data_IF_414951289709
#
_entry.id   IF_414951289709
#
_cell.length_a   1.000
_cell.length_b   1.000
_cell.length_c   1.000
_cell.angle_alpha   90.00
_cell.angle_beta   90.00
_cell.angle_gamma   90.00
#
_symmetry.space_group_name_H-M   'P 1'
#
loop_
_entity.id
_entity.type
_entity.pdbx_description
1 polymer ?
#
# COMPACT_ATOMS: atom_id res chain seq x y z
N UNK A 1 -27.81 -27.60 -14.81
CA UNK A 1 -28.79 -26.41 -14.62
C UNK A 1 -28.92 -26.73 -12.49
N UNK A 2 -28.57 -25.75 -12.43
CA UNK A 2 -28.73 -25.32 -10.51
C UNK A 2 -27.62 -26.18 -9.85
N UNK A 3 -26.53 -25.67 -9.81
CA UNK A 3 -25.97 -24.64 -8.82
C UNK A 3 -26.27 -25.02 -7.06
N UNK A 4 -25.07 -25.49 -6.64
CA UNK A 4 -25.21 -25.83 -5.26
C UNK A 4 -24.93 -24.43 -4.34
N UNK A 5 -25.67 -24.57 -3.67
CA UNK A 5 -26.09 -23.66 -2.46
C UNK A 5 -25.37 -24.03 -1.35
N UNK A 6 -24.27 -23.24 -1.09
CA UNK A 6 -23.65 -23.09 0.06
C UNK A 6 -24.06 -22.14 1.00
N UNK A 7 -24.88 -22.16 1.52
CA UNK A 7 -25.58 -20.95 2.73
C UNK A 7 -24.60 -20.79 3.74
N UNK A 8 -23.85 -19.91 3.78
CA UNK A 8 -23.32 -19.23 4.79
C UNK A 8 -23.87 -19.23 5.98
N UNK A 9 -24.46 -19.78 7.18
CA UNK A 9 -24.36 -19.79 8.79
C UNK A 9 -23.96 -18.72 9.47
N UNK A 10 -24.52 -17.84 9.09
CA UNK A 10 -24.01 -15.98 10.43
C UNK A 10 -24.50 -16.55 11.69
N UNK A 11 -23.87 -17.41 12.38
CA UNK A 11 -24.44 -17.63 13.74
C UNK A 11 -24.40 -16.43 14.84
N UNK A 12 -25.91 -15.92 15.07
CA UNK A 12 -26.82 -14.90 15.87
C UNK A 12 -26.43 -15.45 17.14
N UNK A 13 -25.78 -15.32 17.97
CA UNK A 13 -25.66 -15.38 19.36
C UNK A 13 -26.22 -14.09 20.37
N UNK A 14 -27.57 -14.62 20.93
CA UNK A 14 -28.22 -13.33 21.71
C UNK A 14 -28.14 -13.69 23.31
N UNK A 15 -27.91 -12.32 23.78
CA UNK A 15 -28.08 -11.78 25.16
C UNK A 15 -27.15 -12.56 25.86
N UNK A 16 -26.33 -12.52 26.66
CA UNK A 16 -25.78 -11.93 27.86
C UNK A 16 -24.46 -10.74 28.23
N UNK A 17 -24.79 -9.58 29.02
CA UNK A 17 -23.62 -8.86 29.24
C UNK A 17 -22.16 -8.72 29.01
N UNK A 18 -21.58 -9.21 27.10
CA UNK A 18 -20.49 -9.84 27.17
C UNK A 18 -20.25 -10.01 25.58
N UNK A 19 -21.42 -9.68 24.61
CA UNK A 19 -21.47 -10.22 23.74
C UNK A 19 -20.34 -9.96 22.47
N UNK A 20 -19.79 -10.98 21.92
CA UNK A 20 -18.55 -10.47 21.03
C UNK A 20 -19.22 -11.04 19.93
N UNK A 21 -19.01 -10.40 18.83
CA UNK A 21 -19.46 -10.72 17.31
C UNK A 21 -18.59 -11.87 17.30
N UNK A 22 -18.48 -12.71 16.67
CA UNK A 22 -17.75 -13.96 15.99
C UNK A 22 -18.53 -13.65 14.55
N UNK A 23 -16.77 -13.37 13.99
CA UNK A 23 -17.30 -13.25 12.41
C UNK A 23 -16.13 -14.40 11.59
N UNK A 24 -17.29 -15.39 10.76
CA UNK A 24 -16.76 -16.60 10.06
C UNK A 24 -16.86 -16.00 8.44
N UNK A 25 -15.49 -15.33 8.37
CA UNK A 25 -15.73 -14.68 6.95
C UNK A 25 -15.63 -15.74 6.19
N UNK A 26 -16.95 -15.08 5.47
CA UNK A 26 -17.79 -16.21 3.87
C UNK A 26 -16.48 -15.92 2.99
N UNK A 27 -15.71 -16.65 2.57
CA UNK A 27 -15.13 -16.98 1.38
C UNK A 27 -14.74 -15.65 -0.19
N UNK A 28 -13.91 -14.78 0.54
CA UNK A 28 -13.72 -14.08 0.23
C UNK A 28 -12.47 -13.47 0.79
N UNK A 29 -11.03 -13.52 -0.65
CA UNK A 29 -10.12 -13.48 -0.21
C UNK A 29 -9.71 -12.40 0.62
N UNK A 30 -10.32 -11.58 1.72
CA UNK A 30 -9.59 -10.48 2.21
C UNK A 30 -9.79 -10.65 3.87
N UNK A 31 -8.61 -11.47 4.20
CA UNK A 31 -8.88 -13.23 5.16
C UNK A 31 -8.33 -11.67 6.48
N UNK A 32 -8.05 -10.35 6.49
CA UNK A 32 -7.58 -9.55 7.44
C UNK A 32 -8.33 -8.35 7.82
N UNK A 33 -9.76 -8.22 6.56
CA UNK A 33 -10.71 -7.06 7.52
C UNK A 33 -11.98 -7.17 8.31
N UNK A 34 -11.59 -5.94 9.16
CA UNK A 34 -12.95 -6.16 10.09
C UNK A 34 -14.25 -5.74 9.62
N UNK A 35 -14.79 -6.73 9.47
CA UNK A 35 -16.25 -6.36 8.81
C UNK A 35 -17.22 -5.26 9.54
N UNK A 36 -17.65 -4.58 8.64
CA UNK A 36 -18.55 -3.41 9.40
C UNK A 36 -20.08 -3.29 9.05
N UNK A 37 -20.53 -4.23 8.58
CA UNK A 37 -22.04 -4.74 8.35
C UNK A 37 -22.69 -5.75 8.32
N UNK A 38 -23.60 -6.39 8.36
CA UNK A 38 -24.36 -7.32 8.52
C UNK A 38 -25.26 -7.59 6.75
N UNK A 39 -25.19 -8.81 6.36
CA UNK A 39 -25.63 -8.66 4.87
C UNK A 39 -26.87 -10.12 5.17
N UNK A 40 -28.46 -9.98 5.01
CA UNK A 40 -28.57 -11.23 4.97
C UNK A 40 -29.98 -11.11 4.01
N UNK A 41 -30.62 -12.30 3.54
CA UNK A 41 -31.62 -12.53 2.89
C UNK A 41 -32.55 -13.26 3.34
N UNK A 42 -33.99 -12.37 3.17
CA UNK A 42 -35.37 -13.44 3.45
C UNK A 42 -36.13 -12.82 2.01
N UNK A 43 -37.58 -13.82 2.54
CA UNK A 43 -38.40 -13.48 1.06
C UNK A 43 -39.02 -12.05 0.91
N UNK A 44 -38.34 -10.61 1.23
CA UNK A 44 -38.46 -9.45 0.74
C UNK A 44 -37.03 -9.25 0.01
N UNK A 45 -36.36 -10.24 -0.27
CA UNK A 45 -34.30 -9.73 -1.25
C UNK A 45 -33.61 -9.89 0.00
N UNK A 46 -32.68 -9.10 -0.14
CA UNK A 46 -31.36 -8.69 -0.08
C UNK A 46 -31.05 -7.61 0.82
N UNK A 47 -30.97 -7.75 2.35
CA UNK A 47 -30.66 -6.24 3.23
C UNK A 47 -29.49 -6.66 3.24
N UNK A 48 -28.79 -4.85 3.85
CA UNK A 48 -27.91 -5.03 5.09
C UNK A 48 -28.02 -3.85 5.49
N UNK A 49 -27.20 -4.43 7.23
CA UNK A 49 -27.18 -2.78 8.16
C UNK A 49 -25.80 -3.08 8.34
N UNK A 50 -25.20 -1.73 8.57
CA UNK A 50 -23.68 -1.60 9.34
C UNK A 50 -23.85 -1.73 10.43
N UNK A 51 -22.80 -1.88 11.36
CA UNK A 51 -22.67 -2.10 12.93
C UNK A 51 -22.43 -0.54 13.18
N UNK A 52 -23.54 -0.56 14.09
CA UNK A 52 -23.33 0.58 15.35
C UNK A 52 -22.17 0.79 16.32
N UNK A 53 -22.19 1.23 17.01
CA UNK A 53 -21.14 1.28 18.33
C UNK A 53 -22.13 0.76 19.22
N UNK A 54 -23.24 0.66 19.88
CA UNK A 54 -24.09 -0.10 20.79
C UNK A 54 -24.33 -1.65 20.34
N UNK A 55 -23.90 -1.82 18.99
CA UNK A 55 -24.49 -3.61 18.43
C UNK A 55 -23.53 -4.69 19.25
N UNK A 56 -22.41 -4.02 19.30
CA UNK A 56 -21.00 -5.27 20.11
C UNK A 56 -19.53 -3.99 20.72
N UNK A 57 -19.43 -4.86 21.75
CA UNK A 57 -18.29 -4.20 21.82
C UNK A 57 -17.22 -4.14 21.36
N UNK A 58 -16.38 -5.61 20.76
CA UNK A 58 -15.57 -6.33 20.28
C UNK A 58 -15.60 -7.32 18.92
N UNK A 59 -15.25 -7.42 18.23
CA UNK A 59 -14.91 -8.31 17.23
C UNK A 59 -13.82 -9.52 17.70
N UNK A 60 -14.00 -10.74 17.42
CA UNK A 60 -13.39 -12.17 17.17
C UNK A 60 -12.77 -12.29 15.50
N UNK A 61 -11.53 -11.24 15.58
CA UNK A 61 -11.08 -11.61 14.23
C UNK A 61 -10.12 -12.92 14.09
N UNK A 62 -10.65 -13.73 13.13
CA UNK A 62 -9.35 -15.10 12.79
C UNK A 62 -8.38 -14.23 11.85
N UNK A 63 -7.00 -14.36 12.52
CA UNK A 63 -6.22 -13.92 11.20
C UNK A 63 -5.26 -15.19 10.52
N UNK A 64 -6.26 -16.29 9.47
CA UNK A 64 -5.35 -17.67 9.24
C UNK A 64 -3.72 -17.45 8.86
N UNK A 65 -3.13 -16.51 8.18
CA UNK A 65 -1.71 -16.31 7.85
C UNK A 65 -1.03 -16.35 9.35
N UNK A 66 -1.17 -16.18 10.66
CA UNK A 66 -0.91 -16.56 11.81
C UNK A 66 -1.39 -17.59 12.48
N UNK A 67 -2.91 -17.76 12.14
CA UNK A 67 -3.45 -18.83 13.37
C UNK A 67 -3.48 -18.56 14.81
N UNK A 68 -4.17 -17.18 14.78
CA UNK A 68 -4.60 -15.86 15.76
C UNK A 68 -6.25 -15.57 15.60
N UNK A 69 -6.90 -15.45 16.96
CA UNK A 69 -7.37 -14.47 16.62
C UNK A 69 -7.21 -13.35 17.21
N UNK A 70 -7.73 -12.38 16.89
CA UNK A 70 -8.04 -10.48 17.93
C UNK A 70 -8.97 -10.26 17.96
N UNK A 71 -8.84 -9.23 18.87
CA UNK A 71 -10.10 -8.28 19.60
C UNK A 71 -10.43 -7.30 18.99
N UNK A 72 -9.99 -6.79 17.59
CA UNK A 72 -10.69 -5.27 17.70
C UNK A 72 -12.14 -4.54 18.35
N UNK A 73 -11.64 -3.90 19.03
CA UNK A 73 -13.27 -2.68 19.28
C UNK A 73 -14.16 -2.48 18.09
N UNK A 74 -15.77 -2.62 18.35
CA UNK A 74 -16.48 -1.82 16.69
C UNK A 74 -15.72 -0.56 16.23
N UNK A 75 -15.19 0.19 17.43
CA UNK A 75 -14.85 1.64 16.58
C UNK A 75 -13.75 1.26 15.67
N UNK A 76 -12.88 0.19 14.80
CA UNK A 76 -11.89 -0.40 14.33
C UNK A 76 -12.76 -0.90 12.91
N UNK A 77 -14.44 -0.75 12.87
CA UNK A 77 -15.01 -1.10 12.21
C UNK A 77 -14.35 -1.04 10.17
N UNK A 78 -14.47 -2.04 9.60
CA UNK A 78 -13.99 -1.42 7.87
C UNK A 78 -12.38 -1.32 8.12
N UNK A 79 -11.36 -1.46 9.23
CA UNK A 79 -10.18 -1.53 9.00
C UNK A 79 -9.59 -2.61 8.68
N UNK A 80 -8.48 -2.63 8.25
CA UNK A 80 -7.33 -3.60 8.13
C UNK A 80 -6.53 -3.73 9.10
N UNK A 81 -6.64 -5.24 9.04
CA UNK A 81 -5.44 -5.65 10.49
C UNK A 81 -4.25 -5.89 9.58
N UNK A 82 -2.70 -5.86 9.71
CA UNK A 82 -1.87 -6.12 9.09
C UNK A 82 -0.96 -7.20 9.71
N UNK A 83 -0.41 -8.56 9.00
CA UNK A 83 0.29 -9.36 9.61
C UNK A 83 1.58 -9.62 9.09
N UNK A 84 2.28 -9.11 7.68
CA UNK A 84 2.80 -9.20 6.99
C UNK A 84 3.40 -7.74 6.96
N UNK A 85 4.89 -7.10 6.92
CA UNK A 85 4.65 -5.92 6.37
C UNK A 85 4.74 -5.86 4.86
N UNK A 86 3.85 -4.42 5.26
CA UNK A 86 3.22 -3.69 3.86
C UNK A 86 4.16 -2.98 3.07
N UNK A 87 4.63 -3.13 1.79
CA UNK A 87 5.50 -2.78 1.08
C UNK A 87 4.89 -0.87 0.52
N UNK A 88 4.46 -0.33 1.38
CA UNK A 88 3.88 0.94 1.78
C UNK A 88 4.41 1.75 2.88
N UNK A 89 4.49 3.01 2.33
CA UNK A 89 4.93 4.18 3.23
C UNK A 89 3.16 4.38 4.24
N UNK A 90 1.96 4.05 3.78
CA UNK A 90 0.94 4.16 4.49
C UNK A 90 0.94 3.65 5.64
N UNK A 91 0.63 4.30 6.79
CA UNK A 91 0.74 3.72 8.08
C UNK A 91 -0.64 2.81 8.41
N UNK A 92 -0.56 1.61 9.25
CA UNK A 92 -1.63 0.26 9.07
C UNK A 92 -1.45 -0.25 10.62
N UNK A 93 -2.70 -0.72 10.80
CA UNK A 93 -2.97 -1.22 11.97
C UNK A 93 -1.95 -2.40 12.16
N UNK A 94 -1.48 -3.24 12.86
CA UNK A 94 -0.94 -3.79 13.18
C UNK A 94 -1.29 -5.26 14.33
N UNK A 95 -0.65 -6.77 13.89
CA UNK A 95 -1.76 -7.79 14.26
C UNK A 95 -1.91 -7.94 16.12
N UNK A 96 -0.58 -7.32 16.55
CA UNK A 96 -0.31 -7.22 17.71
C UNK A 96 -0.69 -6.62 18.83
N UNK A 97 -1.14 -5.19 18.50
CA UNK A 97 -2.12 -4.04 19.17
C UNK A 97 -3.40 -4.78 19.55
N UNK A 98 -3.60 -6.46 19.12
CA UNK A 98 -5.45 -6.41 19.23
C UNK A 98 -5.04 -7.81 19.53
N UNK A 99 -4.14 -8.31 20.76
CA UNK A 99 -4.12 -9.38 21.14
C UNK A 99 -5.33 -9.74 22.00
N UNK A 100 -5.37 -8.54 22.77
CA UNK A 100 -6.36 -8.15 24.14
C UNK A 100 -7.40 -7.26 23.49
N UNK A 101 -8.56 -7.13 24.28
CA UNK A 101 -9.52 -6.25 24.27
C UNK A 101 -9.27 -4.79 24.12
N UNK A 102 -8.96 -4.30 22.64
CA UNK A 102 -8.36 -3.36 22.50
C UNK A 102 -9.03 -2.00 22.02
N UNK A 103 -9.32 -0.90 22.49
CA UNK A 103 -10.49 -0.08 22.24
C UNK A 103 -9.87 1.37 21.65
N UNK A 104 -8.45 1.35 21.92
CA UNK A 104 -8.32 2.56 20.84
C UNK A 104 -6.31 1.79 20.52
N UNK A 105 -5.40 1.72 19.44
CA UNK A 105 -4.66 1.28 18.44
C UNK A 105 -4.06 2.70 17.85
N UNK A 106 -2.74 2.64 17.75
CA UNK A 106 -2.10 3.62 16.73
C UNK A 106 -2.54 2.62 15.45
N UNK A 107 -1.63 3.43 14.32
CA UNK A 107 -1.33 2.87 13.44
C UNK A 107 0.34 2.61 13.45
N UNK A 108 1.19 1.82 13.16
CA UNK A 108 2.44 1.47 12.70
C UNK A 108 2.88 1.77 11.53
N UNK A 109 4.45 2.61 11.47
CA UNK A 109 5.02 3.21 10.23
C UNK A 109 5.97 1.80 9.86
N UNK A 110 6.34 2.13 8.38
CA UNK A 110 7.30 0.92 8.13
C UNK A 110 8.85 1.12 8.78
N UNK A 111 9.23 2.54 9.28
CA UNK A 111 10.14 2.41 9.94
C UNK A 111 10.21 2.29 11.51
N UNK A 112 9.01 2.00 12.01
CA UNK A 112 9.07 1.16 13.68
C UNK A 112 9.68 -0.57 13.12
N UNK A 113 9.28 -0.43 12.28
CA UNK A 113 9.83 -2.50 11.97
C UNK A 113 11.37 -2.28 11.48
N UNK A 114 11.67 -1.34 11.00
CA UNK A 114 13.50 -1.70 11.07
C UNK A 114 13.37 -2.20 9.62
N UNK A 115 12.52 -1.84 8.55
CA UNK A 115 12.60 -1.61 6.82
C UNK A 115 12.79 -0.69 6.57
N UNK A 116 13.25 -0.08 5.75
CA UNK A 116 13.36 0.72 4.70
C UNK A 116 13.07 0.62 3.61
N UNK A 117 11.90 0.99 3.34
CA UNK A 117 11.56 0.88 2.04
C UNK A 117 11.70 1.98 1.12
N UNK A 118 12.78 2.76 1.41
CA UNK A 118 12.79 4.28 0.70
C UNK A 118 13.89 4.08 -0.28
N UNK A 119 14.81 3.64 0.13
CA UNK A 119 16.07 2.99 -0.55
C UNK A 119 15.86 2.47 -1.43
N UNK A 120 15.22 3.33 -2.78
CA UNK A 120 14.74 2.40 -4.33
C UNK A 120 16.75 2.39 -5.02
N UNK A 121 17.19 1.19 -4.66
CA UNK A 121 18.28 1.09 -5.21
C UNK A 121 18.39 1.18 -6.97
N UNK A 122 18.29 2.49 -7.48
CA UNK A 122 18.25 2.69 -8.72
C UNK A 122 19.46 1.50 -9.62
N UNK A 123 19.26 0.92 -10.36
CA UNK A 123 19.83 0.22 -11.04
C UNK A 123 20.15 1.07 -12.41
N UNK A 124 21.43 2.05 -12.48
CA UNK A 124 22.01 2.95 -13.09
C UNK A 124 22.11 2.57 -14.42
N UNK A 125 21.72 1.20 -15.18
CA UNK A 125 21.72 0.39 -16.17
C UNK A 125 20.91 0.89 -17.20
N UNK A 126 19.75 -0.11 -16.37
CA UNK A 126 18.41 0.30 -16.95
C UNK A 126 18.10 1.12 -17.26
N UNK A 127 18.77 2.76 -16.89
CA UNK A 127 18.14 3.90 -17.07
C UNK A 127 18.88 4.01 -18.30
N UNK A 128 19.90 3.50 -19.17
CA UNK A 128 21.03 3.65 -20.07
C UNK A 128 19.93 3.42 -21.25
N UNK A 129 19.60 2.58 -21.43
CA UNK A 129 18.87 2.07 -22.56
C UNK A 129 17.26 2.51 -23.04
N UNK A 130 16.64 3.19 -21.94
CA UNK A 130 15.37 3.99 -22.26
C UNK A 130 15.78 5.10 -23.02
N UNK A 131 16.53 5.71 -23.46
CA UNK A 131 17.43 7.01 -23.71
C UNK A 131 16.67 7.02 -24.79
N UNK A 132 16.29 8.03 -25.43
CA UNK A 132 15.69 8.66 -26.57
C UNK A 132 16.79 8.78 -27.49
N UNK A 133 18.47 9.01 -26.69
CA UNK A 133 19.60 9.86 -27.73
C UNK A 133 20.61 9.24 -26.96
N UNK A 134 21.62 8.64 -28.16
CA UNK A 134 22.56 8.00 -27.30
C UNK A 134 23.81 9.51 -26.79
N UNK A 135 23.97 9.17 -25.31
CA UNK A 135 24.65 10.43 -24.55
C UNK A 135 25.83 10.42 -24.79
N UNK A 136 26.20 11.69 -25.18
CA UNK A 136 27.87 11.43 -25.40
C UNK A 136 28.48 11.05 -24.39
N UNK A 137 30.13 10.63 -24.60
CA UNK A 137 31.06 10.21 -23.24
C UNK A 137 31.10 11.45 -22.60
N UNK A 138 31.56 11.72 -21.22
CA UNK A 138 32.17 12.44 -20.47
C UNK A 138 33.34 13.22 -21.32
N UNK A 139 34.25 12.87 -21.80
CA UNK A 139 35.18 13.32 -22.81
C UNK A 139 34.49 14.15 -23.79
N UNK A 140 33.40 13.21 -24.63
CA UNK A 140 33.35 14.24 -26.21
C UNK A 140 32.47 15.33 -25.88
N UNK A 141 31.66 15.40 -24.53
CA UNK A 141 30.67 16.50 -24.10
C UNK A 141 31.11 17.56 -23.34
N UNK A 142 32.42 17.88 -22.92
CA UNK A 142 33.15 18.59 -22.21
C UNK A 142 33.89 19.19 -23.46
N UNK A 143 34.39 18.69 -24.85
CA UNK A 143 35.20 19.53 -26.11
C UNK A 143 33.85 19.85 -26.85
N UNK A 144 32.30 19.42 -26.68
CA UNK A 144 31.45 19.90 -27.16
C UNK A 144 31.24 21.47 -26.92
N UNK A 145 31.00 21.10 -24.91
CA UNK A 145 30.64 22.34 -24.33
C UNK A 145 31.66 23.85 -24.72
N UNK A 146 33.02 23.34 -24.61
CA UNK A 146 34.21 24.26 -25.18
C UNK A 146 33.82 24.81 -26.67
N UNK A 147 33.19 24.16 -27.46
CA UNK A 147 33.25 24.82 -28.87
C UNK A 147 31.84 25.54 -28.92
N UNK A 148 31.50 25.16 -28.87
CA UNK A 148 29.54 25.32 -28.94
C UNK A 148 28.80 25.78 -27.58
N UNK A 149 27.99 26.80 -27.83
CA UNK A 149 26.82 26.90 -26.81
C UNK A 149 25.73 25.34 -27.21
N UNK A 150 25.09 25.24 -25.68
CA UNK A 150 24.35 24.77 -25.25
C UNK A 150 23.17 24.41 -26.24
N UNK A 151 22.57 25.56 -26.61
CA UNK A 151 21.93 25.55 -27.69
C UNK A 151 21.71 24.68 -28.94
N UNK A 152 23.26 25.05 -29.47
CA UNK A 152 23.77 24.36 -30.91
C UNK A 152 23.70 22.97 -30.51
N UNK A 153 24.93 22.53 -29.24
CA UNK A 153 24.57 21.05 -29.33
C UNK A 153 23.38 20.48 -29.15
N UNK A 154 22.10 21.23 -28.42
CA UNK A 154 21.28 20.72 -28.05
C UNK A 154 20.30 20.29 -29.27
N UNK A 155 20.48 21.45 -30.45
CA UNK A 155 19.69 21.18 -31.80
C UNK A 155 20.55 19.71 -32.76
N UNK A 156 21.94 19.80 -32.39
CA UNK A 156 23.40 19.12 -32.92
C UNK A 156 22.19 17.38 -32.41
N UNK A 157 22.25 17.59 -31.24
CA UNK A 157 21.84 15.69 -30.55
C UNK A 157 19.88 15.74 -30.39
N UNK A 158 19.38 16.69 -31.17
CA UNK A 158 17.61 16.59 -31.30
C UNK A 158 17.16 16.19 -29.91
N UNK A 159 17.63 16.90 -28.44
CA UNK A 159 17.53 17.36 -27.48
C UNK A 159 17.09 18.86 -27.10
N UNK A 160 16.62 19.31 -25.94
CA UNK A 160 16.48 20.31 -25.24
C UNK A 160 18.21 20.96 -24.34
N UNK A 161 17.91 22.31 -24.85
CA UNK A 161 19.25 23.02 -23.87
C UNK A 161 19.16 22.52 -22.40
N UNK A 162 18.48 22.06 -21.77
CA UNK A 162 18.38 21.65 -20.45
C UNK A 162 18.40 20.47 -20.32
N UNK A 163 18.45 19.01 -21.29
CA UNK A 163 18.97 18.23 -21.63
C UNK A 163 20.44 17.99 -21.16
N UNK A 164 21.16 19.18 -22.09
CA UNK A 164 22.68 18.88 -22.15
C UNK A 164 23.33 19.66 -21.09
N UNK A 165 22.39 20.43 -19.73
CA UNK A 165 23.09 21.07 -18.75
C UNK A 165 22.78 19.88 -17.42
N UNK A 166 21.55 19.24 -17.88
CA UNK A 166 21.75 18.07 -17.20
C UNK A 166 22.47 16.56 -17.47
N UNK A 167 23.01 17.15 -18.87
CA UNK A 167 24.23 16.00 -19.23
C UNK A 167 25.45 16.03 -18.47
N UNK A 168 25.88 17.62 -17.99
CA UNK A 168 27.08 18.59 -18.05
C UNK A 168 26.74 18.20 -16.06
N UNK A 169 25.81 18.22 -15.51
CA UNK A 169 25.51 17.70 -13.54
C UNK A 169 25.82 16.41 -13.54
N UNK A 170 25.38 15.98 -14.50
CA UNK A 170 26.21 14.34 -13.71
C UNK A 170 27.28 13.97 -15.00
N UNK A 171 27.84 14.40 -15.02
CA UNK A 171 29.39 14.31 -15.06
C UNK A 171 30.02 15.26 -14.49
N UNK A 172 29.36 15.85 -13.55
CA UNK A 172 30.35 17.25 -12.76
C UNK A 172 31.00 18.25 -13.72
N UNK A 173 30.67 18.71 -15.37
CA UNK A 173 31.44 19.33 -15.88
C UNK A 173 30.44 21.02 -15.34
N UNK A 174 31.53 22.06 -15.61
CA UNK A 174 31.33 23.32 -15.43
C UNK A 174 31.07 23.82 -16.28
N UNK A 175 30.01 24.46 -16.59
CA UNK A 175 29.71 25.07 -18.27
C UNK A 175 29.88 26.42 -17.89
N UNK A 176 30.79 27.27 -18.53
CA UNK A 176 31.62 28.61 -18.66
C UNK A 176 30.54 28.75 -19.30
N UNK A 177 29.56 29.93 -19.21
CA UNK A 177 28.40 30.46 -20.15
C UNK A 177 29.54 31.67 -21.21
N UNK A 178 30.24 31.65 -22.51
CA UNK A 178 30.99 32.62 -23.20
C UNK A 178 29.71 33.50 -23.87
#
# INVERSE_FOLDING_TARGET
MITSFEGSFLLHHTKNKGDIAATKAIADLTLNRVVNRTIWVDKKGIHQKKYQVGDFDYYAVYLPDIDKVVYPSVNFSGCYITTKVPNSATPFYWWEDFIDFTEDAPKRTYKELGVDLTTRKVNLDSRIHTRKVERPSKAELQELVWEKPTTQIAKDFGVSDKAVEKWCKVYALIITNH
#
